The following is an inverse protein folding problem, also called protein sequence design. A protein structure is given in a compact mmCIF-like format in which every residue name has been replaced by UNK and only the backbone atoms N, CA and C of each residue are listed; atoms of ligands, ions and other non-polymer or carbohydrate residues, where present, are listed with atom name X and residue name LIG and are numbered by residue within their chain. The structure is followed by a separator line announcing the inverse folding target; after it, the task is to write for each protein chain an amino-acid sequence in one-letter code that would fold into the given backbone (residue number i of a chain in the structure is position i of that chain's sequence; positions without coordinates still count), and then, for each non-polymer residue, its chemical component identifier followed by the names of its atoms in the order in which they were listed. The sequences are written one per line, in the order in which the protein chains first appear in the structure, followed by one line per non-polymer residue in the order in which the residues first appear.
data_IF_946619154686
#
_entry.id   IF_946619154686
#
_cell.length_a   1.000
_cell.length_b   1.000
_cell.length_c   1.000
_cell.angle_alpha   90.00
_cell.angle_beta   90.00
_cell.angle_gamma   90.00
#
_symmetry.space_group_name_H-M   'P 1'
#
loop_
_entity.id
_entity.type
_entity.pdbx_description
1 polymer ?
#
# COMPACT_ATOMS: atom_id res chain seq x y z
N UNK A 1 -10.77 -15.57 5.42
CA UNK A 1 -9.95 -15.88 6.81
C UNK A 1 -8.88 -17.22 6.46
N UNK A 2 -9.33 -18.73 6.00
CA UNK A 2 -8.92 -19.84 6.04
C UNK A 2 -7.66 -19.93 4.86
N UNK A 3 -7.32 -19.52 4.11
CA UNK A 3 -6.30 -19.34 2.82
C UNK A 3 -5.06 -19.11 3.31
N UNK A 4 -4.99 -17.55 3.78
CA UNK A 4 -3.69 -16.86 4.31
C UNK A 4 -3.43 -17.48 6.18
N UNK A 5 -4.19 -18.51 6.53
CA UNK A 5 -3.51 -18.53 7.85
C UNK A 5 -3.04 -20.32 7.35
N UNK A 6 -3.14 -21.28 5.96
CA UNK A 6 -3.07 -22.39 5.46
C UNK A 6 -1.43 -22.35 4.71
N UNK A 7 -1.33 -20.92 3.77
CA UNK A 7 -0.07 -20.56 3.54
C UNK A 7 1.53 -20.92 4.60
N UNK A 8 2.35 -21.77 4.43
CA UNK A 8 3.45 -21.70 5.76
C UNK A 8 4.50 -21.41 4.99
N UNK A 9 4.57 -20.36 4.17
CA UNK A 9 6.17 -19.64 3.77
C UNK A 9 6.32 -18.71 4.65
N UNK A 10 7.43 -19.32 5.50
CA UNK A 10 8.08 -18.59 6.48
C UNK A 10 8.60 -17.05 5.94
N UNK A 11 8.83 -16.42 4.63
CA UNK A 11 9.03 -14.90 4.46
C UNK A 11 6.75 -14.35 4.86
N UNK A 12 6.52 -15.16 4.96
CA UNK A 12 4.66 -14.23 5.30
C UNK A 12 4.77 -14.17 6.93
N UNK A 13 4.81 -13.09 7.40
CA UNK A 13 5.34 -12.36 8.92
C UNK A 13 3.80 -11.63 8.98
N UNK A 14 4.01 -10.58 7.90
CA UNK A 14 2.98 -9.50 8.16
C UNK A 14 1.44 -9.89 7.84
N UNK A 15 0.99 -10.70 7.36
CA UNK A 15 0.13 -10.90 6.34
C UNK A 15 -0.35 -11.73 7.56
N UNK A 16 0.33 -12.61 8.29
CA UNK A 16 -0.22 -13.68 9.29
C UNK A 16 -0.37 -12.88 10.93
N UNK A 17 -0.21 -11.58 10.88
CA UNK A 17 -0.83 -11.05 12.06
C UNK A 17 -2.03 -10.18 11.90
N UNK A 18 -3.15 -10.36 13.44
CA UNK A 18 -4.27 -9.65 12.92
C UNK A 18 -3.98 -8.41 13.03
N UNK A 19 -3.35 -7.54 14.01
CA UNK A 19 -3.52 -6.14 13.94
C UNK A 19 -2.70 -5.82 12.70
N UNK A 20 -2.05 -6.15 11.62
CA UNK A 20 -1.57 -5.77 10.54
C UNK A 20 -2.40 -5.87 9.38
N UNK A 21 -3.33 -6.90 9.39
CA UNK A 21 -4.70 -7.35 8.84
C UNK A 21 -5.47 -6.29 9.28
N UNK A 22 -5.88 -6.19 10.11
CA UNK A 22 -7.03 -4.74 10.49
C UNK A 22 -6.64 -3.57 10.02
N UNK A 23 -5.33 -3.27 10.34
CA UNK A 23 -4.93 -1.64 9.96
C UNK A 23 -4.56 -1.78 8.70
N UNK A 24 -4.76 -2.34 7.40
CA UNK A 24 -4.91 -2.82 6.17
C UNK A 24 -6.58 -2.29 5.51
N UNK A 25 -7.10 -2.95 6.68
CA UNK A 25 -8.84 -2.45 6.83
C UNK A 25 -9.27 -1.23 7.11
N UNK A 26 -8.38 -0.50 7.99
CA UNK A 26 -9.12 0.71 8.62
C UNK A 26 -8.94 0.42 10.13
N UNK A 27 -9.18 -0.60 10.62
CA UNK A 27 -9.59 -1.15 12.19
C UNK A 27 -8.30 -0.66 12.51
N UNK A 28 -8.38 0.28 13.87
CA UNK A 28 -7.67 1.04 14.40
C UNK A 28 -7.80 0.33 16.03
N UNK A 29 -8.43 0.06 16.34
CA UNK A 29 -9.23 -0.30 17.58
C UNK A 29 -7.77 -1.24 18.18
N UNK A 30 -6.90 -1.89 17.92
CA UNK A 30 -5.97 -2.25 18.40
C UNK A 30 -4.99 -1.08 19.30
N UNK A 31 -5.30 -0.12 18.46
CA UNK A 31 -4.19 1.28 19.37
C UNK A 31 -4.76 1.01 20.22
N UNK A 32 -4.16 1.65 21.52
CA UNK A 32 -4.16 2.24 22.95
C UNK A 32 -5.27 3.10 22.80
N UNK A 33 -6.20 3.40 23.44
CA UNK A 33 -7.42 4.62 23.79
C UNK A 33 -6.67 5.84 24.42
N UNK A 34 -6.99 7.03 23.90
CA UNK A 34 -6.53 8.33 23.99
C UNK A 34 -7.42 8.84 24.84
N UNK A 35 -7.13 10.12 25.58
CA UNK A 35 -8.33 11.02 26.52
C UNK A 35 -8.00 11.68 25.25
N UNK A 36 -9.59 12.18 25.04
CA UNK A 36 -10.30 13.02 23.90
C UNK A 36 -9.95 14.40 24.37
N UNK A 37 -9.58 15.34 23.41
CA UNK A 37 -9.54 16.79 23.56
C UNK A 37 -9.69 17.49 22.37
N UNK A 38 -9.42 17.59 21.47
CA UNK A 38 -10.05 17.85 20.10
C UNK A 38 -9.40 17.14 18.93
N UNK A 39 -9.55 17.32 17.68
CA UNK A 39 -9.99 16.43 16.42
C UNK A 39 -7.61 16.70 16.18
N UNK A 40 -7.04 17.88 16.01
CA UNK A 40 -6.28 18.29 15.91
C UNK A 40 -5.32 17.55 16.79
N UNK A 41 -5.10 17.51 17.99
CA UNK A 41 -4.43 17.17 19.23
C UNK A 41 -4.49 15.42 19.01
N UNK A 42 -5.80 14.75 18.84
CA UNK A 42 -6.00 13.48 18.85
C UNK A 42 -5.34 12.65 17.73
N UNK A 43 -5.73 13.53 16.42
CA UNK A 43 -5.22 12.92 14.92
C UNK A 43 -3.55 13.05 15.18
N UNK A 44 -3.06 14.34 15.96
CA UNK A 44 -1.43 13.77 16.63
C UNK A 44 -0.60 12.57 17.58
N UNK A 45 -1.59 13.14 18.49
CA UNK A 45 -1.46 11.31 19.38
C UNK A 45 -1.71 10.33 18.83
N UNK A 46 -2.83 10.14 17.76
CA UNK A 46 -2.85 8.59 16.98
C UNK A 46 -1.72 8.34 16.36
N UNK A 47 -1.63 10.01 15.31
CA UNK A 47 -0.54 8.92 14.83
C UNK A 47 0.85 8.70 15.13
N UNK A 48 1.61 9.53 16.52
CA UNK A 48 2.18 8.62 17.20
C UNK A 48 2.14 7.25 17.51
N UNK A 49 1.00 7.00 18.00
CA UNK A 49 0.68 5.28 18.70
C UNK A 49 0.86 4.60 16.85
N UNK A 50 -0.12 5.30 16.20
CA UNK A 50 0.31 4.23 15.29
C UNK A 50 1.97 4.13 14.18
N UNK A 51 2.62 5.39 14.74
CA UNK A 51 3.89 5.25 14.05
C UNK A 51 4.59 4.25 15.17
N UNK A 52 4.39 4.16 16.70
CA UNK A 52 5.15 3.18 17.08
C UNK A 52 4.84 1.96 16.79
N UNK A 53 3.83 1.62 16.22
CA UNK A 53 3.03 0.33 16.14
C UNK A 53 3.94 -0.02 14.90
N UNK A 54 3.87 0.60 13.84
CA UNK A 54 4.44 0.37 12.34
C UNK A 54 5.94 0.19 12.66
N UNK A 55 6.53 0.65 13.30
CA UNK A 55 8.08 0.98 13.68
C UNK A 55 8.28 -0.91 14.54
N UNK A 56 7.44 -1.06 15.36
CA UNK A 56 7.29 -2.61 15.93
C UNK A 56 7.30 -3.32 14.86
N UNK A 57 6.12 -3.08 14.55
CA UNK A 57 5.60 -4.27 13.38
C UNK A 57 6.65 -4.80 12.10
N UNK A 58 7.40 -3.74 11.55
CA UNK A 58 7.94 -3.96 10.33
C UNK A 58 9.02 -4.28 10.64
N UNK A 59 9.61 -4.54 11.77
CA UNK A 59 10.79 -5.23 12.73
C UNK A 59 10.64 -6.45 13.47
N UNK A 60 9.36 -6.76 13.17
CA UNK A 60 9.21 -8.09 13.66
C UNK A 60 9.77 -9.32 12.19
N UNK A 61 9.36 -8.48 10.61
CA UNK A 61 9.98 -9.24 9.39
C UNK A 61 11.65 -8.79 9.56
N UNK A 62 12.14 -7.60 9.73
CA UNK A 62 13.37 -7.08 9.43
C UNK A 62 14.10 -6.12 10.95
N UNK A 63 14.57 -6.95 11.78
CA UNK A 63 14.95 -6.21 12.78
C UNK A 63 16.83 -5.55 12.56
N UNK A 64 17.02 -5.91 11.52
CA UNK A 64 18.40 -4.95 11.12
C UNK A 64 17.99 -3.54 10.84
N UNK A 65 16.84 -3.29 10.14
CA UNK A 65 16.61 -2.01 9.77
C UNK A 65 16.18 -0.75 10.97
N UNK A 66 17.11 0.03 10.93
CA UNK A 66 16.56 0.92 11.81
C UNK A 66 15.44 2.23 11.09
N UNK A 67 14.64 2.30 12.26
CA UNK A 67 13.48 2.89 11.51
C UNK A 67 12.75 3.69 12.62
N UNK A 68 13.89 4.87 12.35
CA UNK A 68 13.82 5.90 13.33
C UNK A 68 12.70 7.16 13.11
N UNK A 69 12.56 7.40 11.88
CA UNK A 69 11.81 8.17 11.53
C UNK A 69 10.55 7.60 10.13
N UNK A 70 10.77 6.77 8.79
CA UNK A 70 9.62 6.73 8.44
C UNK A 70 9.68 5.01 8.24
N UNK A 71 8.82 4.24 8.66
CA UNK A 71 8.52 3.21 8.55
C UNK A 71 7.32 2.15 7.62
N UNK A 72 6.85 3.69 6.99
CA UNK A 72 5.85 3.45 6.04
C UNK A 72 6.11 2.74 4.09
N UNK A 73 7.29 2.95 3.95
CA UNK A 73 8.33 2.95 2.67
C UNK A 73 8.45 0.93 2.80
N UNK A 74 9.22 0.79 3.84
CA UNK A 74 9.36 -1.03 3.84
C UNK A 74 8.49 -1.59 4.27
N UNK A 75 7.27 -1.53 5.11
CA UNK A 75 6.13 -2.05 5.18
C UNK A 75 5.24 -2.37 3.92
N UNK A 76 5.56 -1.16 3.17
CA UNK A 76 4.81 -1.67 2.07
C UNK A 76 5.27 -2.42 1.22
N UNK A 77 6.86 -2.16 0.93
CA UNK A 77 7.43 -3.09 0.11
C UNK A 77 7.41 -4.45 0.87
N UNK A 78 7.51 -4.85 1.66
CA UNK A 78 7.25 -6.25 2.76
C UNK A 78 5.62 -6.70 2.47
N UNK A 79 4.41 -6.03 2.91
CA UNK A 79 3.64 -6.37 2.36
C UNK A 79 3.31 -6.66 0.50
N UNK A 80 3.79 -6.33 0.31
CA UNK A 80 3.55 -6.19 -1.57
C UNK A 80 4.30 -7.41 -2.05
N UNK A 81 5.31 -7.82 -1.45
CA UNK A 81 5.90 -9.13 -1.61
C UNK A 81 5.07 -10.69 -0.73
N UNK A 82 4.89 -10.47 0.15
CA UNK A 82 3.57 -10.97 1.36
C UNK A 82 2.44 -11.61 0.18
N UNK A 83 1.78 -10.57 0.11
CA UNK A 83 0.68 -10.60 -1.53
C UNK A 83 0.99 -11.47 -2.73
N UNK A 84 2.34 -10.88 -3.11
CA UNK A 84 3.12 -11.80 -4.37
C UNK A 84 3.23 -13.10 -3.62
N UNK A 85 3.53 -13.61 -2.90
CA UNK A 85 3.56 -14.78 -2.33
C UNK A 85 2.31 -15.94 -1.75
N UNK A 86 1.63 -14.66 -1.78
CA UNK A 86 0.01 -15.36 -1.34
C UNK A 86 -0.64 -15.66 -2.71
N UNK A 87 -0.33 -14.99 -3.49
CA UNK A 87 -1.20 -15.73 -5.17
C UNK A 87 -0.51 -17.28 -6.04
N UNK A 88 1.25 -17.29 -5.16
CA UNK A 88 1.71 -17.92 -5.89
C UNK A 88 2.90 -17.14 -7.11
N UNK A 89 2.98 -16.14 -7.04
CA UNK A 89 4.08 -15.13 -8.01
C UNK A 89 5.07 -14.77 -7.51
N UNK A 90 6.21 -14.80 -7.82
CA UNK A 90 7.55 -14.44 -7.89
C UNK A 90 7.08 -12.89 -7.48
N UNK A 91 8.85 -12.56 -7.09
CA UNK A 91 9.08 -10.71 -6.56
C UNK A 91 10.31 -10.88 -6.47
N UNK A 92 10.59 -9.94 -6.80
CA UNK A 92 12.36 -9.54 -7.04
C UNK A 92 12.26 -7.99 -6.88
N UNK A 93 13.49 -7.69 -7.01
CA UNK A 93 13.69 -5.73 -6.78
C UNK A 93 13.77 -5.92 -9.11
N UNK A 94 12.90 -4.96 -9.29
CA UNK A 94 13.10 -4.46 -10.56
C UNK A 94 14.48 -3.83 -10.92
N UNK A 95 15.44 -4.08 -12.04
CA UNK A 95 16.61 -4.13 -12.67
C UNK A 95 16.40 -2.67 -13.12
N UNK A 96 17.36 -1.49 -12.70
CA UNK A 96 16.63 -0.02 -12.76
C UNK A 96 17.14 0.51 -14.55
N UNK A 97 15.98 0.73 -14.79
CA UNK A 97 15.82 1.39 -16.63
C UNK A 97 16.08 2.78 -16.68
N UNK A 98 16.49 3.20 -17.27
CA UNK A 98 17.15 4.96 -17.72
C UNK A 98 17.39 5.19 -15.96
N UNK A 99 16.10 6.01 -15.34
CA UNK A 99 16.02 6.77 -14.17
C UNK A 99 15.03 6.08 -13.59
N UNK A 100 14.62 4.82 -13.95
CA UNK A 100 13.59 4.24 -13.13
C UNK A 100 14.08 3.24 -12.02
N UNK A 101 13.10 2.80 -11.26
CA UNK A 101 13.51 1.43 -10.29
C UNK A 101 12.03 1.74 -9.26
N UNK A 102 10.98 1.20 -9.97
CA UNK A 102 10.04 0.92 -9.31
C UNK A 102 9.97 -0.10 -8.04
N UNK A 103 8.90 -0.16 -7.08
CA UNK A 103 9.87 -0.77 -5.73
C UNK A 103 9.93 -2.60 -6.21
N UNK A 104 9.04 -3.27 -7.13
CA UNK A 104 9.19 -4.61 -7.17
C UNK A 104 8.47 -4.88 -8.75
N UNK A 105 9.18 -6.28 -8.74
CA UNK A 105 8.15 -6.74 -10.07
C UNK A 105 8.27 -8.39 -9.85
N UNK A 106 7.23 -8.82 -10.31
CA UNK A 106 5.90 -10.13 -10.33
C UNK A 106 6.35 -10.82 -11.31
N UNK A 107 5.47 -11.80 -11.44
CA UNK A 107 5.58 -12.66 -13.02
C UNK A 107 4.60 -11.55 -13.82
N UNK A 108 4.37 -11.15 -13.53
CA UNK A 108 3.12 -10.17 -14.64
C UNK A 108 2.50 -9.00 -14.44
N UNK A 109 3.54 -7.84 -13.52
CA UNK A 109 3.70 -6.33 -13.46
C UNK A 109 4.69 -6.51 -12.67
N UNK A 110 4.80 -4.88 -12.92
CA UNK A 110 5.56 -3.56 -12.22
C UNK A 110 4.71 -3.55 -10.79
N UNK A 111 5.32 -3.43 -9.55
CA UNK A 111 4.24 -2.62 -8.72
C UNK A 111 5.55 -1.80 -8.12
N UNK A 112 4.29 -0.30 -7.84
CA UNK A 112 4.67 0.80 -6.96
C UNK A 112 4.06 0.73 -5.62
N UNK A 113 4.52 1.10 -5.12
CA UNK A 113 3.90 0.49 -3.57
C UNK A 113 3.59 2.23 -3.18
N UNK A 114 2.31 2.57 -2.97
CA UNK A 114 1.89 3.88 -2.05
C UNK A 114 1.46 3.15 -0.72
N UNK A 115 1.83 3.93 0.53
CA UNK A 115 1.65 3.39 2.14
C UNK A 115 1.50 4.68 2.89
N UNK A 116 0.53 4.83 3.80
CA UNK A 116 0.30 5.80 4.17
C UNK A 116 -0.09 5.41 5.66
N UNK A 117 0.16 6.68 6.54
CA UNK A 117 -0.78 6.28 8.19
C UNK A 117 -2.06 6.56 7.57
N UNK A 118 -3.05 6.59 9.02
CA UNK A 118 -4.13 7.15 8.28
C UNK A 118 -4.19 8.47 8.90
N UNK A 119 -3.72 9.01 9.86
CA UNK A 119 -3.19 10.31 10.37
C UNK A 119 -2.18 11.03 9.63
N UNK A 120 -2.16 10.63 8.85
CA UNK A 120 -1.11 12.15 7.61
C UNK A 120 -1.20 12.82 7.86
N UNK A 121 -1.13 14.33 7.69
CA UNK A 121 -1.89 15.00 6.99
C UNK A 121 -0.49 15.71 6.48
N UNK A 122 -1.43 16.55 4.69
CA UNK A 122 -0.21 17.11 4.36
C UNK A 122 -0.69 16.47 2.61
N UNK A 123 1.11 16.55 1.57
CA UNK A 123 0.47 16.45 0.23
C UNK A 123 0.73 15.05 -0.13
N UNK A 124 0.85 14.27 0.72
CA UNK A 124 1.12 12.65 0.48
C UNK A 124 -0.13 12.34 -0.99
N UNK A 125 -1.11 12.44 -0.85
CA UNK A 125 -1.47 12.18 -2.38
C UNK A 125 -1.42 12.47 -3.18
N UNK A 126 -0.87 14.18 -3.21
CA UNK A 126 -0.62 14.35 -4.69
C UNK A 126 0.61 13.39 -5.36
N UNK A 127 1.46 12.58 -4.12
CA UNK A 127 2.20 11.63 -4.68
C UNK A 127 1.55 10.71 -5.59
N UNK A 128 0.22 10.29 -5.04
CA UNK A 128 -0.21 8.91 -5.76
C UNK A 128 -0.69 9.38 -6.53
N UNK A 129 -1.45 10.52 -6.69
CA UNK A 129 -2.27 10.97 -8.03
C UNK A 129 -1.06 11.64 -9.28
N UNK A 130 0.04 11.58 -8.81
CA UNK A 130 1.13 11.87 -9.67
C UNK A 130 2.03 10.32 -10.24
N UNK A 131 1.71 9.56 -9.74
CA UNK A 131 1.87 8.19 -10.12
C UNK A 131 1.89 7.74 -11.64
N UNK A 132 0.73 7.58 -12.28
CA UNK A 132 0.93 7.56 -13.56
C UNK A 132 1.62 8.24 -14.69
N UNK A 133 1.96 9.46 -14.51
CA UNK A 133 2.39 10.56 -14.95
C UNK A 133 4.33 10.42 -14.92
N UNK A 134 4.48 10.35 -13.64
CA UNK A 134 5.81 10.19 -13.09
C UNK A 134 5.87 8.70 -13.69
N UNK A 135 5.54 7.49 -14.08
CA UNK A 135 5.70 6.30 -14.41
C UNK A 135 5.17 6.01 -15.82
N UNK A 136 4.96 6.46 -16.62
CA UNK A 136 4.41 6.26 -18.05
C UNK A 136 5.22 5.41 -18.71
N UNK A 137 6.37 5.49 -18.52
CA UNK A 137 7.03 4.85 -19.62
C UNK A 137 7.24 3.32 -18.77
N UNK A 138 7.17 3.08 -17.85
CA UNK A 138 7.07 1.90 -17.04
C UNK A 138 6.83 0.74 -17.86
N UNK A 139 5.21 0.87 -18.31
CA UNK A 139 4.43 -0.48 -19.29
C UNK A 139 6.02 -0.84 -20.09
N UNK A 140 6.20 -0.22 -20.84
CA UNK A 140 7.12 0.05 -22.58
C UNK A 140 8.01 -0.27 -22.08
N UNK A 141 8.78 0.24 -20.97
CA UNK A 141 10.37 -0.63 -20.66
C UNK A 141 10.67 -1.50 -20.00
N UNK A 142 9.30 -2.25 -19.30
CA UNK A 142 9.53 -3.39 -18.58
C UNK A 142 8.73 -4.65 -19.23
N UNK A 143 8.35 -4.40 -20.59
CA UNK A 143 7.00 -4.79 -21.19
C UNK A 143 5.99 -5.85 -20.49
N UNK A 144 5.61 -4.88 -19.01
CA UNK A 144 5.08 -5.17 -18.05
C UNK A 144 3.73 -4.34 -17.75
N UNK A 145 2.74 -4.91 -17.35
CA UNK A 145 1.65 -3.34 -16.33
C UNK A 145 2.12 -2.91 -15.23
N UNK A 146 1.94 -1.63 -15.29
CA UNK A 146 2.18 -0.83 -14.36
C UNK A 146 1.15 -0.80 -12.90
N UNK A 147 1.20 -1.48 -11.90
CA UNK A 147 0.07 -1.49 -10.48
C UNK A 147 0.76 -0.87 -9.58
N UNK A 148 -0.18 0.13 -9.08
CA UNK A 148 0.14 1.29 -8.45
C UNK A 148 -0.77 0.92 -7.00
N UNK A 149 -0.16 -0.07 -5.98
CA UNK A 149 -0.62 -0.31 -4.73
C UNK A 149 -0.91 0.35 -3.82
N UNK A 150 -2.23 0.04 -3.60
CA UNK A 150 -2.46 1.85 -2.67
C UNK A 150 -2.82 0.84 -0.87
N UNK A 151 -2.41 0.90 -0.15
CA UNK A 151 -2.51 0.55 1.36
C UNK A 151 -2.53 1.23 2.25
N UNK A 152 -3.09 1.18 3.52
CA UNK A 152 -3.58 1.60 4.60
C UNK A 152 -4.14 3.57 4.35
N UNK A 153 -3.54 4.40 5.19
CA UNK A 153 -4.00 5.98 4.60
C UNK A 153 -4.56 6.27 3.45
N UNK A 154 -3.29 5.53 2.77
CA UNK A 154 -3.34 6.06 1.23
C UNK A 154 -4.35 5.38 0.32
N UNK A 155 -4.85 4.16 0.53
CA UNK A 155 -5.93 3.58 0.27
C UNK A 155 -7.06 3.94 0.46
N UNK A 156 -7.78 5.10 1.81
CA UNK A 156 -8.60 5.39 2.04
C UNK A 156 -8.94 6.49 1.85
N UNK A 157 -7.29 7.50 1.49
CA UNK A 157 -7.45 8.40 0.24
C UNK A 157 -7.70 8.59 -0.74
N UNK A 158 -7.60 7.26 -1.53
CA UNK A 158 -7.72 7.05 -2.78
C UNK A 158 -9.05 6.97 -2.98
N UNK A 159 -9.88 6.12 -2.16
CA UNK A 159 -11.22 5.82 -2.25
C UNK A 159 -12.27 6.96 -2.04
N UNK A 160 -12.01 7.54 -0.39
CA UNK A 160 -12.99 8.62 -0.20
C UNK A 160 -12.75 10.34 -0.31
N UNK A 161 -11.09 10.35 -1.14
CA UNK A 161 -10.89 11.79 -1.29
C UNK A 161 -10.80 12.07 -2.77
N UNK A 162 -9.83 11.05 -3.11
CA UNK A 162 -9.30 11.00 -4.70
C UNK A 162 -10.02 10.55 -6.02
N UNK A 163 -10.92 9.70 -5.78
CA UNK A 163 -12.01 8.64 -6.28
C UNK A 163 -11.17 8.11 -7.19
N UNK A 164 -9.78 7.66 -7.44
CA UNK A 164 -9.03 7.36 -8.58
C UNK A 164 -8.99 5.62 -8.13
N UNK A 165 -9.67 4.37 -6.79
CA UNK A 165 -9.57 3.38 -6.80
C UNK A 165 -11.63 3.61 -7.65
N UNK A 166 -11.96 2.77 -7.66
CA UNK A 166 -13.62 2.07 -7.90
C UNK A 166 -14.47 2.70 -6.36
N UNK A 167 -15.90 3.10 -6.47
CA UNK A 167 -16.62 3.78 -5.47
C UNK A 167 -16.82 5.34 -5.96
N UNK A 168 -17.92 5.45 -5.16
CA UNK A 168 -18.90 6.83 -5.07
C UNK A 168 -18.01 7.98 -5.44
N UNK A 169 -16.99 7.97 -5.44
CA UNK A 169 -16.22 9.30 -5.42
C UNK A 169 -15.58 9.25 -6.72
N UNK A 170 -15.30 7.91 -7.70
CA UNK A 170 -15.03 8.47 -8.87
C UNK A 170 -16.15 8.95 -10.30
N UNK A 171 -15.82 10.05 -10.43
CA UNK A 171 -17.11 10.62 -10.96
C UNK A 171 -16.47 10.23 -12.95
N UNK A 172 -17.49 10.21 -13.50
CA UNK A 172 -17.50 9.76 -14.96
C UNK A 172 -15.64 10.81 -15.44
N UNK A 173 -15.71 11.81 -15.02
CA UNK A 173 -14.23 12.59 -15.84
C UNK A 173 -13.29 11.79 -15.44
N UNK A 174 -13.47 11.56 -13.69
CA UNK A 174 -12.15 10.52 -13.29
C UNK A 174 -12.31 9.11 -13.87
N UNK A 175 -13.39 8.60 -14.11
CA UNK A 175 -13.49 7.28 -14.90
C UNK A 175 -12.73 7.37 -16.18
N UNK A 176 -12.92 8.37 -16.95
CA UNK A 176 -12.59 8.41 -18.41
C UNK A 176 -10.19 8.40 -18.07
N UNK A 177 -10.04 9.41 -17.37
CA UNK A 177 -8.59 9.22 -16.75
C UNK A 177 -7.92 8.03 -16.40
N UNK A 178 -8.96 7.37 -15.74
CA UNK A 178 -8.08 6.03 -15.08
C UNK A 178 -8.47 5.15 -16.21
N UNK A 179 -9.31 5.07 -17.29
CA UNK A 179 -9.74 3.95 -18.48
C UNK A 179 -8.45 4.42 -19.33
N UNK A 180 -8.14 5.65 -19.27
CA UNK A 180 -7.07 6.14 -20.45
C UNK A 180 -5.60 5.02 -19.60
N UNK A 181 -5.34 5.56 -18.46
CA UNK A 181 -4.06 5.21 -17.56
C UNK A 181 -4.74 3.36 -18.12
N UNK A 182 -5.97 2.74 -17.82
CA UNK A 182 -5.53 1.63 -18.05
C UNK A 182 -5.45 0.87 -19.14
N UNK A 183 -5.74 1.20 -20.35
CA UNK A 183 -5.53 1.46 -21.98
C UNK A 183 -3.63 1.63 -22.05
N UNK A 184 -3.29 2.33 -21.05
CA UNK A 184 -1.63 2.35 -21.56
C UNK A 184 -0.68 1.39 -20.00
N UNK A 185 -1.43 0.28 -19.90
CA UNK A 185 -1.24 -0.92 -19.05
C UNK A 185 -0.73 -0.25 -17.63
N UNK A 186 -1.15 0.94 -16.76
CA UNK A 186 -1.03 1.36 -15.71
C UNK A 186 -2.53 1.44 -14.51
N UNK A 187 -2.56 0.93 -14.03
CA UNK A 187 -3.60 0.84 -12.81
C UNK A 187 -3.40 1.24 -11.45
N UNK A 188 -4.71 1.62 -10.35
CA UNK A 188 -4.48 1.85 -9.14
C UNK A 188 -5.24 0.49 -9.00
N UNK A 189 -4.58 -0.13 -7.84
CA UNK A 189 -5.08 -1.06 -7.30
C UNK A 189 -5.36 -1.13 -5.62
N UNK A 190 -6.25 -1.35 -4.94
CA UNK A 190 -6.50 -1.71 -3.76
C UNK A 190 -5.88 -2.56 -3.12
N UNK A 191 -4.93 -2.64 -1.61
CA UNK A 191 -4.48 -4.33 -1.28
C UNK A 191 -5.89 -4.35 -0.45
N UNK A 192 -6.44 -3.93 0.25
CA UNK A 192 -7.40 -4.78 0.55
C UNK A 192 -8.57 -5.42 -0.31
N UNK A 193 -8.39 -5.21 -1.65
CA UNK A 193 -10.07 -5.76 -2.87
C UNK A 193 -8.75 -7.40 -3.39
N UNK A 194 -7.26 -7.29 -3.31
CA UNK A 194 -6.66 -8.45 -3.21
C UNK A 194 -6.91 -9.23 -2.04
N UNK A 195 -6.64 -8.57 -1.15
CA UNK A 195 -6.95 -9.52 0.02
C UNK A 195 -8.11 -10.62 0.62
N UNK A 196 -9.85 -9.57 0.02
CA UNK A 196 -10.82 -10.14 0.04
C UNK A 196 -10.70 -10.90 -1.55
N UNK A 197 -10.06 -10.95 -2.37
CA UNK A 197 -10.05 -12.31 -3.12
C UNK A 197 -9.50 -13.18 -2.88
N UNK A 198 -8.63 -12.92 -1.30
CA UNK A 198 -8.00 -14.71 -1.37
C UNK A 198 -8.53 -15.07 0.06
N UNK A 199 -9.37 -14.38 0.16
CA UNK A 199 -10.20 -14.74 1.74
C UNK A 199 -11.74 -15.69 1.15
#
# INVERSE_FOLDING_TARGET
MMRIQSNTDPRIVLLRNKEVVQWLFGDLSFLPPIEKKNKTVDNQKYKILEDEWGRRITHMRRPDLKLDKQWTTKFGEHICEELCLLQGKTFSKPAKKINYQPDCESDDAILEVKTETFFTEGTAGEKILGCPFKYAEIPSLYQKPLRILCLGGAEKACREQYGNLEGEKCSPQKRAFLDFFKANGIEYVAVTDILKSLL
#
